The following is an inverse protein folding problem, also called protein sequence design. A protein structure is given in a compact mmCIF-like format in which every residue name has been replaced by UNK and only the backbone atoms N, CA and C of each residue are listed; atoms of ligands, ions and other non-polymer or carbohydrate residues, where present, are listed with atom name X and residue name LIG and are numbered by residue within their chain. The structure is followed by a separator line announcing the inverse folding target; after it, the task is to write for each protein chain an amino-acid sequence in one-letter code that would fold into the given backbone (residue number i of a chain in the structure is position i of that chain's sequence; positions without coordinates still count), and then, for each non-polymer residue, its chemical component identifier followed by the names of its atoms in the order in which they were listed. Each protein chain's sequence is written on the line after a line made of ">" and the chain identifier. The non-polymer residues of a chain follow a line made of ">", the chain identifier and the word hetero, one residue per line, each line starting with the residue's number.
data_IF_303400904795
#
_entry.id   IF_303400904795
#
_cell.length_a   1.000
_cell.length_b   1.000
_cell.length_c   1.000
_cell.angle_alpha   90.00
_cell.angle_beta   90.00
_cell.angle_gamma   90.00
#
_symmetry.space_group_name_H-M   'P 1'
#
loop_
_entity.id
_entity.type
_entity.pdbx_description
1 polymer ?
#
# COMPACT_ATOMS: atom_id res chain seq x y z
N UNK A 1 8.84 -16.59 2.99
CA UNK A 1 7.73 -16.51 2.72
C UNK A 1 7.27 -16.85 1.17
N UNK A 2 6.40 -17.63 0.76
CA UNK A 2 5.72 -17.69 -0.64
C UNK A 2 4.20 -17.81 -0.06
N UNK A 3 3.62 -16.31 -0.94
CA UNK A 3 2.56 -15.91 -1.46
C UNK A 3 2.28 -16.72 -3.02
N UNK A 4 0.85 -17.54 -3.09
CA UNK A 4 0.27 -17.73 -4.09
C UNK A 4 -0.98 -17.03 -4.32
N UNK A 5 -0.90 -16.75 -5.86
CA UNK A 5 -1.52 -15.63 -6.61
C UNK A 5 -0.98 -15.39 -8.05
N UNK A 6 -1.81 -14.83 -8.76
CA UNK A 6 -0.59 -14.57 -9.79
C UNK A 6 0.01 -12.79 -9.82
N UNK A 7 0.84 -13.14 -9.10
CA UNK A 7 1.66 -11.95 -8.38
C UNK A 7 2.26 -11.40 -9.69
N UNK A 8 1.67 -9.93 -10.18
CA UNK A 8 2.21 -9.28 -11.65
C UNK A 8 2.75 -8.20 -11.00
N UNK A 9 2.55 -8.15 -9.79
CA UNK A 9 2.70 -6.71 -9.18
C UNK A 9 3.18 -6.57 -7.79
N UNK A 10 4.70 -5.90 -7.70
CA UNK A 10 4.72 -5.54 -6.82
C UNK A 10 5.38 -4.55 -6.21
N UNK A 11 5.45 -3.78 -4.98
CA UNK A 11 5.91 -2.54 -4.75
C UNK A 11 6.84 -2.54 -3.34
N UNK A 12 7.88 -1.75 -2.63
CA UNK A 12 8.59 -2.10 -1.93
C UNK A 12 8.82 -0.72 -1.21
N UNK A 13 8.10 -0.45 0.50
CA UNK A 13 8.20 0.83 0.58
C UNK A 13 7.91 0.35 2.54
N UNK A 14 8.22 2.12 3.25
CA UNK A 14 7.94 1.47 4.25
C UNK A 14 6.65 2.46 4.11
N UNK A 15 5.29 1.31 5.01
CA UNK A 15 4.04 1.69 4.59
C UNK A 15 3.77 2.23 5.94
N UNK A 16 3.96 2.35 6.64
CA UNK A 16 3.99 2.59 8.52
C UNK A 16 5.31 3.33 9.16
N UNK A 17 6.22 4.59 8.58
CA UNK A 17 6.75 5.06 8.92
C UNK A 17 7.43 4.63 9.90
N UNK A 18 8.00 3.26 9.91
CA UNK A 18 9.14 2.62 11.16
C UNK A 18 9.91 2.22 10.85
N UNK A 19 10.55 2.98 9.70
CA UNK A 19 11.85 2.65 8.94
C UNK A 19 12.17 1.06 8.57
N UNK A 20 11.68 0.32 8.23
CA UNK A 20 11.49 -1.34 7.75
C UNK A 20 10.96 -1.23 6.47
N UNK A 21 11.53 -1.70 5.23
CA UNK A 21 10.40 -1.74 4.15
C UNK A 21 9.32 -2.43 4.36
N UNK A 22 8.43 -2.46 3.62
CA UNK A 22 7.22 -3.27 4.17
C UNK A 22 7.18 -3.90 2.02
N UNK A 23 6.24 -4.83 2.12
CA UNK A 23 5.85 -5.27 0.40
C UNK A 23 4.64 -5.52 0.47
N UNK A 24 4.23 -4.33 -0.75
CA UNK A 24 2.90 -4.43 -1.59
C UNK A 24 2.59 -5.56 -2.82
N UNK A 25 1.48 -6.21 -2.31
CA UNK A 25 1.66 -7.89 -3.26
C UNK A 25 0.28 -7.04 -3.79
N UNK A 26 -0.33 -7.74 -5.58
CA UNK A 26 -1.12 -7.59 -5.74
C UNK A 26 -1.63 -8.62 -6.92
N UNK A 27 -2.51 -9.04 -6.82
CA UNK A 27 -2.91 -9.82 -8.33
C UNK A 27 -3.55 -9.07 -9.34
N UNK A 28 -2.96 -9.95 -10.53
CA UNK A 28 -3.92 -9.78 -12.02
C UNK A 28 -4.62 -10.86 -11.99
N UNK A 29 -4.74 -11.62 -11.15
CA UNK A 29 -6.05 -12.91 -11.40
C UNK A 29 -6.06 -13.40 -10.32
N UNK A 30 -7.30 -14.08 -10.26
CA UNK A 30 -7.71 -14.81 -8.95
C UNK A 30 -8.83 -14.63 -8.05
N UNK A 31 -7.75 -14.06 -7.09
CA UNK A 31 -9.13 -13.37 -5.81
C UNK A 31 -8.78 -12.05 -5.77
N UNK A 32 -8.06 -11.41 -6.85
CA UNK A 32 -7.76 -10.16 -7.22
C UNK A 32 -7.49 -9.29 -5.61
N UNK A 33 -6.51 -9.89 -5.31
CA UNK A 33 -6.15 -9.80 -3.94
C UNK A 33 -4.94 -8.64 -3.84
N UNK A 34 -5.09 -7.23 -3.36
CA UNK A 34 -4.25 -6.44 -2.65
C UNK A 34 -3.95 -6.90 -1.09
N UNK A 35 -2.52 -6.94 -0.91
CA UNK A 35 -2.20 -7.49 0.19
C UNK A 35 -0.70 -6.86 0.83
N UNK A 36 -0.73 -6.27 2.40
CA UNK A 36 0.43 -5.23 2.40
C UNK A 36 1.25 -6.81 3.55
N UNK A 37 2.53 -6.81 3.05
CA UNK A 37 3.57 -7.81 3.72
C UNK A 37 4.46 -6.66 4.87
N UNK A 38 4.20 -7.04 6.36
CA UNK A 38 4.48 -5.47 7.03
C UNK A 38 5.66 -6.28 7.58
N UNK A 39 6.59 -5.82 7.53
CA UNK A 39 8.43 -6.19 8.47
C UNK A 39 8.35 -5.70 9.33
N UNK A 40 8.24 -6.63 10.12
CA UNK A 40 8.30 -6.95 11.72
C UNK A 40 9.62 -6.75 11.68
N UNK A 41 11.07 -6.91 11.20
CA UNK A 41 12.32 -7.11 11.82
C UNK A 41 12.40 -8.91 11.53
N UNK A 42 13.97 -9.12 11.14
CA UNK A 42 14.83 -10.20 11.57
C UNK A 42 14.00 -11.43 10.01
N UNK A 43 13.66 -10.54 9.28
CA UNK A 43 13.19 -11.94 8.05
C UNK A 43 11.83 -11.94 8.17
N UNK A 44 10.68 -11.48 9.28
CA UNK A 44 9.76 -11.80 9.95
C UNK A 44 8.60 -10.92 8.94
N UNK A 45 7.38 -11.35 8.21
CA UNK A 45 6.46 -10.38 7.54
C UNK A 45 5.15 -11.33 8.30
N UNK A 46 4.04 -9.90 8.45
CA UNK A 46 2.83 -10.68 8.77
C UNK A 46 1.78 -10.22 6.94
N UNK A 47 1.08 -10.31 6.73
CA UNK A 47 0.23 -10.27 6.17
C UNK A 47 -1.03 -9.72 6.43
N UNK A 48 -1.19 -8.63 5.56
CA UNK A 48 -2.32 -7.82 5.77
C UNK A 48 -3.74 -7.54 4.46
N UNK A 49 -4.51 -8.17 4.31
CA UNK A 49 -5.68 -7.76 3.29
C UNK A 49 -5.91 -6.21 2.88
N UNK A 50 -5.11 -5.50 1.94
CA UNK A 50 -5.62 -4.27 2.09
C UNK A 50 -7.02 -4.03 1.01
N UNK A 51 -7.11 -4.95 0.45
CA UNK A 51 -8.14 -4.96 -0.64
C UNK A 51 -8.47 -6.30 -1.53
N UNK A 52 -9.68 -6.14 -1.94
CA UNK A 52 -10.42 -7.33 -3.03
C UNK A 52 -10.64 -7.06 -4.00
N UNK A 53 -10.78 -7.71 -4.93
CA UNK A 53 -12.24 -8.07 -6.23
C UNK A 53 -11.45 -7.38 -7.45
N UNK A 54 -10.36 -6.30 -7.66
CA UNK A 54 -10.21 -5.17 -8.28
C UNK A 54 -8.81 -5.75 -8.56
N UNK A 55 -8.28 -5.82 -10.36
CA UNK A 55 -7.22 -6.28 -10.66
C UNK A 55 -5.91 -5.27 -9.98
N UNK A 56 -4.71 -6.10 -10.87
CA UNK A 56 -3.28 -5.25 -10.69
C UNK A 56 -2.46 -5.44 -11.78
N UNK A 57 -2.16 -4.59 -12.82
CA UNK A 57 -1.36 -5.35 -13.73
C UNK A 57 -0.09 -4.44 -13.63
N UNK A 58 0.89 -5.18 -14.23
CA UNK A 58 2.43 -4.34 -14.41
C UNK A 58 3.11 -3.46 -12.82
N UNK A 59 2.90 -4.04 -11.64
CA UNK A 59 3.42 -3.11 -10.68
C UNK A 59 2.61 -1.84 -10.40
N UNK A 60 2.09 -1.94 -8.87
CA UNK A 60 1.60 -0.85 -8.23
C UNK A 60 2.86 -0.25 -8.22
N UNK A 61 2.60 0.79 -7.47
CA UNK A 61 3.13 2.12 -6.93
C UNK A 61 3.07 2.57 -5.79
N UNK A 62 4.08 2.92 -5.07
CA UNK A 62 3.86 3.64 -3.74
C UNK A 62 4.39 4.83 -3.87
N UNK A 63 3.40 5.87 -3.41
CA UNK A 63 3.43 7.27 -3.13
C UNK A 63 2.71 8.14 -2.65
N UNK A 64 2.99 9.13 -1.63
CA UNK A 64 2.62 10.38 -0.69
C UNK A 64 2.11 11.41 -1.83
N UNK A 65 0.36 10.86 -2.63
CA UNK A 65 -0.32 11.65 -3.41
C UNK A 65 -0.66 12.72 -2.68
N UNK A 66 -0.89 13.05 -1.68
CA UNK A 66 -1.93 13.76 -0.74
C UNK A 66 -1.42 15.13 0.21
N UNK A 67 0.08 14.52 0.24
CA UNK A 67 1.14 15.45 1.08
C UNK A 67 0.85 15.03 2.60
N UNK A 68 0.69 14.55 3.00
CA UNK A 68 0.08 13.91 4.40
C UNK A 68 1.49 13.61 4.97
N UNK A 69 2.15 12.73 4.45
CA UNK A 69 3.47 12.09 4.67
C UNK A 69 3.69 10.31 4.56
N UNK A 70 1.86 9.62 4.29
CA UNK A 70 1.67 8.57 3.97
C UNK A 70 1.43 8.25 2.81
N UNK A 71 2.31 7.10 2.12
CA UNK A 71 2.56 6.11 0.95
C UNK A 71 0.72 6.22 0.37
N UNK A 72 0.17 6.22 -0.41
CA UNK A 72 -1.11 5.44 -1.02
C UNK A 72 -0.16 4.65 -1.56
N UNK A 73 -1.05 3.46 -2.24
CA UNK A 73 -1.01 2.32 -3.04
C UNK A 73 -2.16 2.94 -4.53
N UNK A 74 -0.66 2.96 -5.77
CA UNK A 74 -1.49 3.02 -6.97
C UNK A 74 -1.62 2.00 -7.73
N UNK A 75 -2.47 1.35 -8.35
CA UNK A 75 -1.91 0.43 -9.40
C UNK A 75 -3.42 0.55 -10.72
N UNK A 76 -2.77 -0.02 -12.17
CA UNK A 76 -3.67 -0.38 -13.17
C UNK A 76 -4.29 -1.38 -13.48
N UNK A 77 -5.14 -1.30 -13.49
CA UNK A 77 -6.43 -2.80 -14.12
C UNK A 77 -5.98 -2.56 -15.82
N UNK A 78 -6.14 -4.31 -16.20
CA UNK A 78 -6.08 -4.06 -17.64
C UNK A 78 -7.15 -4.63 -18.35
N UNK A 79 -7.53 -5.98 -17.95
CA UNK A 79 -8.84 -6.56 -18.40
C UNK A 79 -10.24 -5.91 -18.25
N UNK A 80 -9.89 -6.02 -17.13
CA UNK A 80 -11.91 -6.02 -16.50
C UNK A 80 -12.26 -4.40 -15.91
N UNK A 81 -11.17 -3.74 -15.34
CA UNK A 81 -11.23 -2.40 -15.33
C UNK A 81 -9.77 -1.97 -15.60
N UNK A 82 -10.49 -1.40 -16.79
CA UNK A 82 -9.17 -0.34 -17.73
C UNK A 82 -8.66 0.96 -16.89
N UNK A 83 -9.20 0.80 -15.55
CA UNK A 83 -8.81 1.96 -14.88
C UNK A 83 -7.33 1.57 -14.49
N UNK A 84 -7.22 3.53 -13.14
CA UNK A 84 -6.52 3.48 -12.36
C UNK A 84 -7.07 2.96 -11.36
N UNK A 85 -6.32 2.81 -9.83
CA UNK A 85 -6.91 2.20 -9.02
C UNK A 85 -6.08 3.35 -7.64
N UNK A 86 -6.57 3.26 -6.68
CA UNK A 86 -6.14 4.26 -5.57
C UNK A 86 -5.97 3.73 -4.29
N UNK A 87 -5.65 3.32 -3.55
CA UNK A 87 -5.97 2.71 -1.99
C UNK A 87 -4.95 4.17 -1.33
N UNK A 88 -6.09 4.63 -0.28
CA UNK A 88 -5.44 5.65 0.07
C UNK A 88 -4.77 5.38 1.41
N UNK A 89 -4.24 5.47 2.13
CA UNK A 89 -3.04 5.05 3.50
C UNK A 89 -3.40 6.48 4.15
N UNK A 90 -4.28 6.58 5.35
CA UNK A 90 -4.03 7.02 6.18
C UNK A 90 -3.84 6.72 8.09
N UNK A 91 -3.07 6.34 7.99
CA UNK A 91 -2.47 6.19 9.47
C UNK A 91 -1.30 6.90 10.19
N UNK A 92 -1.42 8.25 9.00
CA UNK A 92 -0.28 9.16 10.26
C UNK A 92 -2.05 10.58 9.87
N UNK A 93 -2.98 10.56 11.12
CA UNK A 93 -3.34 12.09 11.09
C UNK A 93 -2.20 12.89 11.24
N UNK A 94 -2.74 14.46 10.58
CA UNK A 94 -2.22 15.83 11.09
C UNK A 94 -1.66 16.23 12.44
N UNK A 95 -2.79 15.61 13.23
CA UNK A 95 -2.69 15.82 14.36
C UNK A 95 -1.26 14.78 15.43
N UNK A 96 -0.55 13.85 14.04
CA UNK A 96 0.23 13.79 15.09
C UNK A 96 1.84 14.43 14.61
N UNK A 97 1.46 15.38 13.40
CA UNK A 97 2.69 16.31 13.43
C UNK A 97 2.59 17.93 13.98
N UNK A 98 1.53 18.07 14.56
CA UNK A 98 1.29 19.66 15.11
C UNK A 98 1.11 19.72 16.48
N UNK A 99 1.26 18.50 17.41
CA UNK A 99 1.81 18.90 18.77
C UNK A 99 2.88 20.20 18.86
N UNK A 100 2.88 20.81 18.30
CA UNK A 100 3.85 22.13 18.36
C UNK A 100 3.46 23.38 17.57
N UNK A 101 2.93 24.28 17.63
CA UNK A 101 2.53 25.32 17.25
C UNK A 101 1.93 25.60 16.14
N UNK A 102 0.57 26.07 16.41
CA UNK A 102 -0.18 27.62 15.97
C UNK A 102 -1.37 27.87 16.81
N UNK A 103 -1.64 29.00 17.03
CA UNK A 103 -2.75 29.37 17.67
C UNK A 103 -3.88 29.28 17.16
N UNK A 104 -5.48 29.50 17.66
CA UNK A 104 -6.78 29.79 16.93
C UNK A 104 -6.64 31.37 16.00
N UNK A 105 -7.60 30.55 15.06
CA UNK A 105 -8.61 31.98 14.40
C UNK A 105 -10.03 31.63 14.84
#
# INVERSE_FOLDING_TARGET
>A
ITSRGSLNSLSVADMNDDGRPDLVMAEHRGALRLSLWRNLGGGRFIEQLVGGGVESHLGARTVDLDGDGDREIVSIGWDAAQAIHVWRNDDIVPSDREAGQVPPR
#
